data_IF_267204075011
#
_entry.id   IF_267204075011
#
_cell.length_a   1.000
_cell.length_b   1.000
_cell.length_c   1.000
_cell.angle_alpha   90.00
_cell.angle_beta   90.00
_cell.angle_gamma   90.00
#
_symmetry.space_group_name_H-M   'P 1'
#
loop_
_entity.id
_entity.type
_entity.pdbx_description
1 polymer ?
#
# COMPACT_ATOMS: atom_id res chain seq x y z
N UNK A 1 14.04 24.01 -37.87
CA UNK A 1 15.16 23.55 -36.71
C UNK A 1 14.53 24.90 -35.16
N UNK A 2 14.17 25.68 -35.23
CA UNK A 2 14.01 26.98 -34.17
C UNK A 2 12.95 26.07 -33.56
N UNK A 3 11.38 26.35 -34.38
CA UNK A 3 10.00 25.69 -34.08
C UNK A 3 9.95 24.03 -33.71
N UNK A 4 11.40 23.25 -33.96
CA UNK A 4 11.41 21.96 -33.54
C UNK A 4 11.82 22.03 -32.17
N UNK A 5 12.70 22.99 -31.80
CA UNK A 5 13.32 23.06 -30.99
C UNK A 5 12.41 23.30 -29.74
N UNK A 6 11.82 24.27 -29.95
CA UNK A 6 10.38 25.34 -29.15
C UNK A 6 9.27 23.73 -28.92
N UNK A 7 9.19 22.88 -29.97
CA UNK A 7 8.31 22.16 -29.48
C UNK A 7 8.65 20.97 -28.52
N UNK A 8 10.01 20.52 -28.69
CA UNK A 8 10.71 19.43 -28.09
C UNK A 8 10.69 20.09 -26.39
N UNK A 9 10.91 21.58 -26.44
CA UNK A 9 11.32 22.09 -25.01
C UNK A 9 9.92 22.12 -24.39
N UNK A 10 8.91 22.27 -25.24
CA UNK A 10 7.57 22.04 -24.14
C UNK A 10 7.20 20.80 -23.91
N UNK A 11 7.58 19.68 -24.87
CA UNK A 11 7.27 18.53 -24.62
C UNK A 11 8.25 17.61 -23.41
N UNK A 12 9.77 18.06 -23.67
CA UNK A 12 10.21 18.24 -22.07
C UNK A 12 9.55 18.65 -20.78
N UNK A 13 9.06 19.92 -21.33
CA UNK A 13 8.68 20.56 -19.66
C UNK A 13 7.45 19.81 -19.70
N UNK A 14 6.74 19.12 -20.48
CA UNK A 14 5.12 18.04 -19.46
C UNK A 14 4.99 16.92 -19.67
N UNK A 15 6.36 16.34 -20.14
CA UNK A 15 7.31 15.33 -19.50
C UNK A 15 7.64 15.13 -18.29
N UNK A 16 8.42 16.52 -17.49
CA UNK A 16 9.11 16.83 -16.39
C UNK A 16 7.85 17.00 -15.22
N UNK A 17 6.61 17.40 -16.00
CA UNK A 17 5.52 17.70 -15.04
C UNK A 17 4.82 16.08 -14.65
N UNK A 18 4.60 15.90 -15.58
CA UNK A 18 4.39 14.11 -14.86
C UNK A 18 5.42 13.03 -14.28
N UNK A 19 6.37 13.50 -14.78
CA UNK A 19 7.41 12.80 -13.86
C UNK A 19 7.06 13.20 -12.31
N UNK A 20 7.58 14.88 -11.88
CA UNK A 20 7.00 15.15 -10.81
C UNK A 20 5.61 14.35 -9.82
N UNK A 21 4.66 14.61 -10.52
CA UNK A 21 3.45 14.08 -10.28
C UNK A 21 3.22 12.63 -9.72
N UNK A 22 4.16 11.58 -10.58
CA UNK A 22 4.12 10.27 -10.69
C UNK A 22 5.25 9.77 -9.36
N UNK A 23 6.37 10.63 -9.23
CA UNK A 23 6.94 10.59 -7.95
C UNK A 23 6.64 11.06 -6.99
N UNK A 24 5.49 12.06 -6.34
CA UNK A 24 4.59 12.29 -5.39
C UNK A 24 4.16 11.63 -4.96
N UNK A 25 3.13 10.78 -6.05
CA UNK A 25 2.30 10.19 -5.88
C UNK A 25 2.52 8.39 -5.45
N UNK A 26 3.43 8.18 -6.44
CA UNK A 26 4.33 6.81 -6.39
C UNK A 26 4.74 6.62 -4.29
N UNK A 27 5.63 7.80 -3.78
CA UNK A 27 5.43 8.17 -2.50
C UNK A 27 4.49 8.26 -1.66
N UNK A 28 3.67 8.80 -1.54
CA UNK A 28 2.60 8.88 -1.29
C UNK A 28 1.58 7.16 -0.73
N UNK A 29 1.71 6.90 -2.23
CA UNK A 29 0.99 5.23 -1.97
C UNK A 29 2.10 4.42 -1.32
N UNK A 30 3.42 4.31 -1.77
CA UNK A 30 4.51 3.69 -1.03
C UNK A 30 4.51 4.19 0.46
N UNK A 31 4.00 4.75 1.15
CA UNK A 31 4.15 5.38 2.37
C UNK A 31 2.92 4.56 3.33
N UNK A 32 1.49 4.61 2.11
CA UNK A 32 0.41 4.14 2.94
C UNK A 32 0.21 2.38 2.84
N UNK A 33 0.90 2.56 1.86
CA UNK A 33 1.47 0.67 1.57
C UNK A 33 1.59 0.25 2.89
N UNK A 34 2.81 0.78 3.09
CA UNK A 34 3.62 0.34 3.84
C UNK A 34 3.04 0.27 5.64
N UNK A 35 2.31 1.61 5.97
CA UNK A 35 1.55 1.77 7.24
C UNK A 35 0.27 0.64 7.13
N UNK A 36 -0.18 0.29 5.68
CA UNK A 36 -1.34 -0.53 5.89
C UNK A 36 -1.18 -1.97 6.47
N UNK A 37 0.29 -2.39 5.21
CA UNK A 37 0.87 -2.98 6.07
C UNK A 37 1.38 -3.65 7.71
N UNK A 38 1.77 -2.96 7.78
CA UNK A 38 2.19 -2.61 9.55
C UNK A 38 0.81 -2.58 10.27
N UNK A 39 -0.31 -2.45 10.09
CA UNK A 39 -1.35 -2.44 10.84
C UNK A 39 -1.99 -3.45 10.76
N UNK A 40 -1.89 -4.27 9.58
CA UNK A 40 -2.42 -5.61 9.39
C UNK A 40 -1.73 -6.55 10.37
N UNK A 41 -0.49 -6.07 9.93
CA UNK A 41 0.68 -7.29 10.90
C UNK A 41 0.57 -7.32 12.46
N UNK A 42 0.15 -6.35 12.88
CA UNK A 42 -0.11 -5.78 14.72
C UNK A 42 -1.51 -6.52 14.86
N UNK A 43 -2.81 -6.24 14.28
CA UNK A 43 -3.96 -6.64 14.14
C UNK A 43 -3.89 -8.41 14.56
N UNK A 44 -3.17 -8.58 13.54
CA UNK A 44 -2.70 -10.31 13.49
C UNK A 44 -2.07 -10.82 14.82
N UNK A 45 -0.80 -9.89 14.72
CA UNK A 45 -0.42 -10.81 15.96
C UNK A 45 -1.13 -10.24 17.27
N UNK A 46 -2.24 -9.16 17.62
CA UNK A 46 -3.26 -9.53 18.59
C UNK A 46 -4.09 -10.15 19.02
N UNK A 47 -4.82 -10.74 17.45
CA UNK A 47 -5.32 -11.91 17.09
C UNK A 47 -4.73 -12.91 17.91
N UNK A 48 -3.50 -12.99 17.60
CA UNK A 48 -3.07 -14.61 17.84
C UNK A 48 -2.65 -14.09 19.17
N UNK A 49 -2.26 -13.68 20.33
CA UNK A 49 -1.79 -12.69 21.58
C UNK A 49 -3.56 -13.67 22.73
N UNK A 50 -4.74 -13.02 21.55
CA UNK A 50 -6.19 -13.08 22.26
C UNK A 50 -6.64 -14.71 22.21
N UNK A 51 -6.18 -15.43 21.10
CA UNK A 51 -6.92 -16.50 20.42
C UNK A 51 -6.41 -17.83 21.79
N UNK A 52 -5.69 -17.98 22.54
CA UNK A 52 -5.38 -19.07 23.24
C UNK A 52 -6.60 -18.51 24.41
N UNK A 53 -6.68 -17.51 24.75
CA UNK A 53 -8.03 -17.42 26.12
C UNK A 53 -9.51 -17.69 25.40
N UNK A 54 -9.70 -18.37 24.24
CA UNK A 54 -11.11 -18.38 23.74
C UNK A 54 -11.27 -19.89 23.93
N UNK A 55 -12.86 -20.38 23.72
CA UNK A 55 -12.84 -21.95 24.11
C UNK A 55 -12.10 -22.76 22.66
N UNK A 56 -12.02 -23.56 22.88
CA UNK A 56 -11.14 -24.43 21.59
C UNK A 56 -12.28 -24.38 20.79
N UNK A 57 -13.46 -24.51 20.59
CA UNK A 57 -13.98 -24.00 18.95
C UNK A 57 -14.16 -22.90 18.46
N UNK A 58 -14.16 -22.11 19.57
CA UNK A 58 -14.13 -20.96 18.90
C UNK A 58 -12.57 -20.09 18.30
N UNK A 59 -11.54 -21.14 19.33
CA UNK A 59 -10.27 -21.01 18.80
C UNK A 59 -10.29 -21.05 17.21
N UNK A 60 -10.83 -21.73 16.58
CA UNK A 60 -10.65 -22.68 15.41
C UNK A 60 -11.76 -21.79 14.28
N UNK A 61 -12.81 -21.18 14.83
CA UNK A 61 -13.24 -20.40 14.09
C UNK A 61 -12.71 -18.78 14.01
N UNK A 62 -11.95 -18.85 15.02
CA UNK A 62 -11.56 -17.17 14.35
C UNK A 62 -9.79 -17.40 13.83
N UNK A 63 -9.28 -18.76 14.21
CA UNK A 63 -8.10 -19.06 13.36
C UNK A 63 -8.56 -19.31 11.67
N UNK A 64 -9.78 -20.06 11.48
CA UNK A 64 -10.10 -19.66 10.01
C UNK A 64 -10.53 -18.32 9.11
N UNK A 65 -11.28 -17.84 10.42
CA UNK A 65 -11.68 -16.26 9.39
C UNK A 65 -10.37 -15.39 9.33
N UNK A 66 -9.47 -15.54 10.11
CA UNK A 66 -8.11 -14.33 10.50
C UNK A 66 -7.95 -15.04 8.62
N UNK A 67 -7.17 -16.23 8.65
CA UNK A 67 -7.14 -16.68 7.42
C UNK A 67 -7.31 -16.58 6.22
N UNK A 68 -8.86 -16.59 5.95
CA UNK A 68 -9.78 -15.67 4.95
C UNK A 68 -9.37 -14.50 4.73
N UNK A 69 -9.59 -13.77 6.12
CA UNK A 69 -9.25 -12.16 5.84
C UNK A 69 -7.75 -11.64 5.07
N UNK A 70 -6.97 -12.40 5.25
CA UNK A 70 -5.35 -12.33 4.82
C UNK A 70 -5.29 -12.73 3.16
N UNK A 71 -6.46 -13.16 2.90
CA UNK A 71 -6.37 -13.57 0.94
C UNK A 71 -7.02 -12.47 0.21
#
# INVERSE_FOLDING_TARGET
LKLECEKLANEKTEMQRHYVMYYEMSYGLNVEMHKQTEIAKRLNGIIGQVLPFLAQEHQQQVATAVDRAKQ
#
